data_IF_443956766205
#
_entry.id   IF_443956766205
#
_cell.length_a   1.000
_cell.length_b   1.000
_cell.length_c   1.000
_cell.angle_alpha   90.00
_cell.angle_beta   90.00
_cell.angle_gamma   90.00
#
_symmetry.space_group_name_H-M   'P 1'
#
loop_
_entity.id
_entity.type
_entity.pdbx_description
1 polymer ?
#
# COMPACT_ATOMS: atom_id res chain seq x y z
N UNK A 1 1.13 6.39 -43.53
CA UNK A 1 0.42 4.74 -42.68
C UNK A 1 0.95 5.10 -41.16
N UNK A 2 0.35 5.82 -40.41
CA UNK A 2 0.96 5.59 -38.70
C UNK A 2 0.72 4.97 -37.77
N UNK A 3 1.96 4.12 -37.51
CA UNK A 3 1.41 2.99 -36.78
C UNK A 3 1.64 3.71 -35.33
N UNK A 4 0.56 3.43 -34.72
CA UNK A 4 0.00 4.02 -32.99
C UNK A 4 0.57 2.81 -32.32
N UNK A 5 1.95 3.02 -32.19
CA UNK A 5 1.89 2.14 -31.27
C UNK A 5 1.69 2.31 -29.65
N UNK A 6 0.89 1.15 -29.44
CA UNK A 6 0.11 1.08 -28.22
C UNK A 6 1.21 1.03 -27.07
N UNK A 7 1.60 2.07 -26.69
CA UNK A 7 2.73 2.40 -25.54
C UNK A 7 1.68 1.92 -24.14
N UNK A 8 2.08 1.03 -23.92
CA UNK A 8 1.41 0.67 -22.20
C UNK A 8 2.26 1.13 -21.22
N UNK A 9 1.69 2.26 -20.83
CA UNK A 9 2.33 2.80 -19.50
C UNK A 9 1.81 2.05 -18.47
N UNK A 10 2.89 1.44 -17.77
CA UNK A 10 2.57 1.12 -16.68
C UNK A 10 1.83 1.76 -15.66
N UNK A 11 0.91 1.14 -15.23
CA UNK A 11 -0.15 2.33 -14.63
C UNK A 11 0.98 2.20 -13.28
N UNK A 12 0.30 3.74 -12.60
CA UNK A 12 1.51 4.20 -11.13
C UNK A 12 0.79 3.19 -10.01
N UNK A 13 -0.10 2.04 -9.90
CA UNK A 13 -0.61 1.12 -8.94
C UNK A 13 0.68 0.06 -8.91
N UNK A 14 1.37 0.18 -7.91
CA UNK A 14 2.28 -1.08 -7.97
C UNK A 14 1.29 -1.85 -6.86
N UNK A 15 1.29 -2.67 -6.91
CA UNK A 15 0.68 -4.26 -6.95
C UNK A 15 1.17 -4.51 -5.25
N UNK A 16 2.45 -4.00 -4.96
CA UNK A 16 2.61 -4.26 -3.02
C UNK A 16 2.12 -3.20 -2.25
N UNK A 17 1.65 -1.58 -3.15
CA UNK A 17 1.29 -1.38 -2.43
C UNK A 17 -0.58 -1.56 -1.86
N UNK A 18 -1.20 -2.23 -2.59
CA UNK A 18 -2.75 -2.66 -2.37
C UNK A 18 -2.06 -4.11 -0.83
N UNK A 19 -0.90 -4.86 -1.39
CA UNK A 19 -0.27 -6.00 -0.02
C UNK A 19 -0.66 -4.94 0.81
N UNK A 20 0.43 -4.05 0.93
CA UNK A 20 0.73 -3.57 2.52
C UNK A 20 -0.59 -2.58 2.66
N UNK A 21 -1.41 -2.34 2.04
CA UNK A 21 -2.84 -1.71 2.51
C UNK A 21 -3.68 -2.80 2.96
N UNK A 22 -3.81 -3.97 2.81
CA UNK A 22 -4.54 -5.17 3.01
C UNK A 22 -3.60 -5.39 4.41
N UNK A 23 -2.53 -5.54 4.77
CA UNK A 23 -1.74 -5.68 5.68
C UNK A 23 -1.82 -5.39 6.94
N UNK A 24 -2.35 -3.47 6.75
CA UNK A 24 -2.11 -2.69 7.37
C UNK A 24 -4.19 -2.90 8.03
N UNK A 25 -5.02 -2.76 7.36
CA UNK A 25 -5.99 -3.29 7.53
C UNK A 25 -6.00 -4.84 8.45
N UNK A 26 -5.20 -5.69 8.44
CA UNK A 26 -5.36 -6.75 8.80
C UNK A 26 -4.83 -6.94 10.46
N UNK A 27 -3.60 -5.72 10.36
CA UNK A 27 -2.66 -5.56 11.68
C UNK A 27 -3.55 -4.61 12.45
N UNK A 28 -4.53 -3.48 12.19
CA UNK A 28 -5.68 -3.05 12.94
C UNK A 28 -6.97 -4.09 13.35
N UNK A 29 -7.14 -5.29 12.71
CA UNK A 29 -8.20 -5.86 12.90
C UNK A 29 -7.46 -6.91 14.10
N UNK A 30 -6.64 -7.31 13.89
CA UNK A 30 -5.55 -8.21 14.89
C UNK A 30 -5.26 -7.34 16.39
N UNK A 31 -5.25 -5.71 16.41
CA UNK A 31 -4.57 -5.65 17.57
C UNK A 31 -6.47 -5.39 18.36
N UNK A 32 -7.48 -5.00 17.93
CA UNK A 32 -8.74 -4.98 17.88
C UNK A 32 -9.25 -6.29 19.02
N UNK A 33 -8.73 -7.27 18.03
CA UNK A 33 -8.90 -8.72 18.42
C UNK A 33 -7.82 -8.85 19.66
N UNK A 34 -6.93 -8.46 19.83
CA UNK A 34 -5.70 -8.55 20.69
C UNK A 34 -6.51 -7.94 22.55
N UNK A 35 -6.62 -6.79 22.31
CA UNK A 35 -7.38 -6.00 23.21
C UNK A 35 -8.77 -6.62 24.03
N UNK A 36 -9.63 -7.22 23.28
CA UNK A 36 -10.82 -8.08 23.52
C UNK A 36 -10.14 -8.82 24.24
N UNK A 37 -9.37 -9.95 23.75
CA UNK A 37 -8.50 -11.21 24.50
C UNK A 37 -7.79 -10.90 26.04
N UNK A 38 -7.09 -10.06 25.72
CA UNK A 38 -6.69 -9.34 26.81
C UNK A 38 -8.05 -8.91 28.01
N UNK A 39 -8.78 -8.24 27.39
CA UNK A 39 -9.92 -7.73 28.47
C UNK A 39 -10.92 -8.81 28.77
N UNK A 40 -10.93 -10.12 28.44
CA UNK A 40 -11.74 -11.15 28.77
C UNK A 40 -10.52 -12.30 29.49
N UNK A 41 -9.66 -12.14 29.63
CA UNK A 41 -8.13 -12.95 30.18
C UNK A 41 -7.87 -13.77 28.88
N UNK A 42 -8.23 -14.15 28.29
CA UNK A 42 -8.16 -15.24 27.36
C UNK A 42 -6.53 -15.11 26.38
N UNK A 43 -5.94 -15.59 27.72
CA UNK A 43 -4.20 -15.02 27.07
C UNK A 43 -3.42 -15.58 26.01
N UNK A 44 -4.09 -17.11 25.70
CA UNK A 44 -3.80 -18.07 24.52
C UNK A 44 -3.67 -17.07 23.12
N UNK A 45 -5.44 -16.92 22.81
CA UNK A 45 -5.63 -16.22 21.47
C UNK A 45 -5.04 -14.90 21.66
N UNK A 46 -5.19 -14.21 22.59
CA UNK A 46 -4.52 -12.71 22.85
C UNK A 46 -2.73 -12.58 22.45
N UNK A 47 -1.91 -13.24 23.01
CA UNK A 47 0.01 -13.66 22.03
C UNK A 47 -0.57 -14.02 20.92
N UNK A 48 -1.61 -14.54 20.30
CA UNK A 48 -1.49 -15.22 18.66
C UNK A 48 -2.09 -13.92 18.11
N UNK A 49 -3.32 -12.98 18.64
CA UNK A 49 -3.42 -12.02 17.91
C UNK A 49 -2.15 -10.97 18.41
N UNK A 50 -1.85 -10.74 18.81
CA UNK A 50 -0.44 -9.50 19.12
C UNK A 50 0.71 -9.74 18.48
N UNK A 51 1.25 -11.07 18.23
CA UNK A 51 2.25 -11.32 17.41
C UNK A 51 1.94 -11.40 16.13
N UNK A 52 0.44 -11.67 15.56
CA UNK A 52 -0.10 -11.15 14.16
C UNK A 52 -0.08 -9.73 13.82
N UNK A 53 -0.69 -9.17 14.56
CA UNK A 53 -0.68 -7.50 15.07
C UNK A 53 0.53 -6.68 14.34
N UNK A 54 1.45 -7.63 14.81
CA UNK A 54 2.76 -6.63 14.90
C UNK A 54 3.55 -7.03 13.83
N UNK A 55 3.35 -8.55 12.84
CA UNK A 55 4.08 -9.08 11.88
C UNK A 55 3.83 -8.39 10.50
N UNK A 56 1.85 -7.97 10.86
CA UNK A 56 1.53 -7.52 9.54
C UNK A 56 1.81 -6.00 9.59
N UNK A 57 2.12 -5.40 10.17
CA UNK A 57 2.67 -3.78 10.54
C UNK A 57 4.07 -4.06 10.21
N UNK A 58 4.75 -4.48 10.66
CA UNK A 58 5.97 -4.09 10.42
C UNK A 58 6.16 -4.33 8.86
N UNK A 59 5.75 -5.76 8.13
CA UNK A 59 5.86 -5.59 7.31
C UNK A 59 4.89 -4.82 5.45
N UNK A 60 3.79 -4.22 6.66
CA UNK A 60 3.37 -3.26 6.13
C UNK A 60 4.20 -2.06 5.54
N UNK A 61 4.87 -1.23 6.84
CA UNK A 61 5.59 -0.23 7.03
C UNK A 61 7.18 -0.70 6.15
N UNK A 62 7.31 -1.70 5.91
CA UNK A 62 8.55 -2.18 5.15
C UNK A 62 8.64 -2.36 3.39
N UNK A 63 6.86 -2.55 3.05
CA UNK A 63 6.60 -2.46 2.07
C UNK A 63 6.44 -0.92 1.27
N UNK A 64 5.77 -0.22 1.88
CA UNK A 64 5.58 0.92 1.97
C UNK A 64 6.77 1.79 1.98
N UNK A 65 7.83 1.37 3.18
CA UNK A 65 9.27 2.38 2.60
C UNK A 65 9.98 1.57 1.39
N UNK A 66 10.09 0.63 1.49
CA UNK A 66 10.38 0.06 -0.06
C UNK A 66 10.03 0.88 -0.95
N UNK A 67 8.91 1.07 -1.11
CA UNK A 67 8.36 1.82 -2.62
C UNK A 67 8.61 2.69 -2.81
N UNK A 68 8.41 3.91 -1.36
CA UNK A 68 9.14 5.12 -0.84
C UNK A 68 10.29 5.32 -1.54
N UNK A 69 11.13 4.71 -1.08
CA UNK A 69 12.49 4.82 -1.06
C UNK A 69 13.23 4.44 -2.48
N UNK A 70 13.12 2.78 -2.85
CA UNK A 70 13.33 2.40 -3.72
C UNK A 70 12.93 2.24 -5.25
N UNK A 71 11.87 2.10 -5.37
CA UNK A 71 11.10 2.28 -6.61
C UNK A 71 10.86 3.63 -7.14
N UNK A 72 10.70 4.88 -6.32
CA UNK A 72 10.34 6.16 -6.89
C UNK A 72 8.36 6.14 -7.26
N UNK A 73 8.03 4.87 -6.50
CA UNK A 73 6.69 4.84 -6.66
C UNK A 73 5.92 5.14 -5.08
N UNK A 74 5.48 6.47 -5.52
CA UNK A 74 4.17 6.92 -4.80
C UNK A 74 3.30 5.49 -4.27
N UNK A 75 3.29 5.53 -2.77
CA UNK A 75 2.45 3.97 -2.60
C UNK A 75 0.84 4.23 -2.57
N UNK A 76 0.72 6.08 -2.62
CA UNK A 76 -1.09 6.15 -2.26
C UNK A 76 -1.24 6.82 -3.38
N UNK A 77 -0.25 7.86 -3.91
CA UNK A 77 -0.85 8.42 -5.29
C UNK A 77 -0.35 7.29 -6.17
N UNK A 78 -1.36 7.90 -7.40
CA UNK A 78 -0.26 7.08 -8.98
C UNK A 78 0.46 7.80 -9.63
N UNK A 79 1.61 7.49 -9.36
CA UNK A 79 2.96 8.40 -10.45
C UNK A 79 2.07 8.63 -11.68
N UNK A 80 1.90 10.36 -12.01
CA UNK A 80 1.99 10.71 -12.94
C UNK A 80 3.14 10.73 -13.71
N UNK A 81 3.10 10.08 -14.94
CA UNK A 81 4.25 9.23 -16.12
C UNK A 81 4.56 11.05 -16.14
N UNK A 82 5.72 11.95 -17.19
CA UNK A 82 6.03 12.81 -17.54
C UNK A 82 5.23 13.28 -18.15
N UNK A 83 4.65 12.25 -19.37
CA UNK A 83 3.38 12.36 -20.03
C UNK A 83 2.25 12.52 -19.57
N UNK A 84 1.77 12.27 -18.78
CA UNK A 84 0.26 12.51 -17.76
C UNK A 84 0.64 13.61 -17.21
N UNK A 85 1.98 13.87 -16.88
CA UNK A 85 2.20 15.18 -15.96
C UNK A 85 1.67 16.45 -17.17
N UNK A 86 2.52 16.53 -18.17
CA UNK A 86 2.24 17.28 -19.27
C UNK A 86 1.28 17.07 -19.82
N UNK A 87 0.20 15.91 -20.05
CA UNK A 87 -1.21 16.02 -20.54
C UNK A 87 -2.04 16.52 -19.41
N UNK A 88 -1.92 16.51 -18.26
CA UNK A 88 -2.44 17.06 -17.34
C UNK A 88 -2.23 18.96 -17.18
N UNK A 89 -0.88 19.48 -17.26
CA UNK A 89 -0.40 20.61 -17.55
C UNK A 89 -1.02 21.21 -18.58
N UNK A 90 -1.02 20.80 -19.93
CA UNK A 90 -1.66 21.25 -21.10
C UNK A 90 -3.30 21.57 -20.76
N UNK A 91 -4.26 20.38 -20.34
CA UNK A 91 -5.30 20.13 -20.47
C UNK A 91 -5.85 21.61 -18.90
N UNK A 92 -4.66 21.77 -18.05
CA UNK A 92 -5.26 22.72 -17.05
C UNK A 92 -4.54 24.31 -17.47
N UNK A 93 -3.33 24.73 -18.20
CA UNK A 93 -2.90 25.49 -17.80
C UNK A 93 -3.23 26.74 -19.66
N UNK A 94 -3.62 25.68 -20.74
CA UNK A 94 -4.04 26.44 -21.91
C UNK A 94 -2.99 26.32 -22.92
#
# INVERSE_FOLDING_TARGET
MNTHRFHHESHGNHPMSFVGFVLALTGFAMAALWLVHMAVGNVGPAIICGLLMVAAFTTAVSIFFSLGHRHHHSPVLPDNTPNETERYLRKYRG
#
